data_IF_220910075561
#
_entry.id   IF_220910075561
#
_cell.length_a   1.000
_cell.length_b   1.000
_cell.length_c   1.000
_cell.angle_alpha   90.00
_cell.angle_beta   90.00
_cell.angle_gamma   90.00
#
_symmetry.space_group_name_H-M   'P 1'
#
loop_
_entity.id
_entity.type
_entity.pdbx_description
1 polymer ?
#
# COMPACT_ATOMS: atom_id res chain seq x y z
N UNK A 1 -28.67 33.81 -43.01
CA UNK A 1 -27.67 33.51 -42.58
C UNK A 1 -27.62 32.80 -41.68
N UNK A 2 -27.22 31.55 -41.37
CA UNK A 2 -27.48 30.45 -40.43
C UNK A 2 -25.90 30.36 -39.84
N UNK A 3 -25.94 30.94 -38.59
CA UNK A 3 -24.52 30.44 -37.82
C UNK A 3 -24.72 29.32 -37.67
N UNK A 4 -23.30 28.53 -37.97
CA UNK A 4 -23.14 27.34 -37.62
C UNK A 4 -21.84 27.30 -36.13
N UNK A 5 -22.91 27.14 -35.47
CA UNK A 5 -22.22 26.69 -33.65
C UNK A 5 -21.27 25.44 -33.74
N UNK A 6 -20.06 25.80 -34.17
CA UNK A 6 -19.07 24.44 -34.34
C UNK A 6 -19.05 24.65 -32.25
N UNK A 7 -19.41 23.56 -32.22
CA UNK A 7 -19.30 23.51 -30.72
C UNK A 7 -17.87 21.82 -30.94
N UNK A 8 -17.06 22.88 -30.84
CA UNK A 8 -15.52 21.99 -30.51
C UNK A 8 -15.88 20.68 -28.87
N UNK A 9 -16.12 19.86 -29.26
CA UNK A 9 -16.25 18.49 -27.96
C UNK A 9 -14.62 18.81 -28.29
N UNK A 10 -14.19 19.15 -27.39
CA UNK A 10 -12.60 18.98 -26.64
C UNK A 10 -13.33 17.58 -25.52
N UNK A 11 -13.59 16.25 -26.24
CA UNK A 11 -12.55 14.95 -26.10
C UNK A 11 -11.86 14.80 -25.21
N UNK A 12 -11.46 15.51 -24.28
CA UNK A 12 -10.43 15.16 -23.46
C UNK A 12 -9.99 13.18 -23.05
N UNK A 13 -9.63 13.21 -24.35
CA UNK A 13 -9.19 11.79 -24.39
C UNK A 13 -8.38 11.52 -22.93
N UNK A 14 -9.28 11.31 -22.01
CA UNK A 14 -8.06 10.58 -20.78
C UNK A 14 -7.38 9.29 -21.80
N UNK A 15 -6.63 9.51 -21.56
CA UNK A 15 -5.66 8.08 -22.35
C UNK A 15 -5.30 7.28 -20.52
N UNK A 16 -5.33 6.18 -20.64
CA UNK A 16 -5.39 5.45 -19.63
C UNK A 16 -3.47 5.24 -20.09
N UNK A 17 -3.06 4.75 -18.27
CA UNK A 17 -1.82 4.97 -18.32
C UNK A 17 -1.40 3.88 -19.47
N UNK A 18 0.49 4.19 -19.43
CA UNK A 18 0.87 3.29 -20.67
C UNK A 18 1.79 2.62 -19.22
N UNK A 19 1.59 0.91 -19.49
CA UNK A 19 2.63 0.26 -18.71
C UNK A 19 3.89 0.51 -18.72
N UNK A 20 4.55 1.23 -19.60
CA UNK A 20 5.91 1.87 -19.41
C UNK A 20 5.96 3.28 -18.43
N UNK A 21 5.10 3.56 -18.51
CA UNK A 21 4.55 4.57 -17.57
C UNK A 21 4.31 4.35 -15.96
N UNK A 22 3.77 3.73 -15.90
CA UNK A 22 3.64 2.47 -14.76
C UNK A 22 4.71 1.80 -14.13
N UNK A 23 5.58 1.03 -15.13
CA UNK A 23 7.15 0.75 -14.81
C UNK A 23 7.76 1.75 -14.01
N UNK A 24 8.07 2.97 -14.91
CA UNK A 24 8.77 4.49 -14.61
C UNK A 24 8.31 4.40 -13.02
N UNK A 25 6.89 5.02 -13.24
CA UNK A 25 6.57 5.23 -11.24
C UNK A 25 6.75 4.49 -10.59
N UNK A 26 6.39 3.23 -10.85
CA UNK A 26 6.92 1.60 -9.40
C UNK A 26 8.51 1.97 -9.48
N UNK A 27 9.39 2.50 -10.72
CA UNK A 27 11.10 1.89 -10.60
C UNK A 27 10.90 3.52 -9.51
N UNK A 28 10.68 3.97 -9.38
CA UNK A 28 11.01 5.41 -8.58
C UNK A 28 10.55 5.90 -7.51
N UNK A 29 9.66 5.39 -7.38
CA UNK A 29 8.23 5.93 -6.36
C UNK A 29 8.44 4.15 -5.06
N UNK A 30 8.94 2.87 -5.80
CA UNK A 30 9.15 1.85 -4.94
C UNK A 30 7.65 1.62 -4.27
N UNK A 31 6.63 1.95 -4.85
CA UNK A 31 5.09 1.44 -4.16
C UNK A 31 4.78 0.23 -4.55
N UNK A 32 5.72 -0.75 -5.31
CA UNK A 32 5.42 -2.17 -5.49
C UNK A 32 6.33 -2.79 -4.30
N UNK A 33 7.08 -2.24 -3.41
CA UNK A 33 7.77 -2.59 -2.58
C UNK A 33 7.08 -3.95 -0.92
N UNK A 34 5.82 -3.14 -0.84
CA UNK A 34 4.77 -3.71 -0.25
C UNK A 34 4.55 -5.27 -0.54
N UNK A 35 4.48 -5.59 -1.72
CA UNK A 35 4.51 -6.65 -2.73
C UNK A 35 4.72 -8.09 -1.76
N UNK A 36 5.93 -7.60 -1.63
CA UNK A 36 7.11 -8.99 -1.29
C UNK A 36 6.17 -9.31 0.17
N UNK A 37 5.90 -8.04 0.76
CA UNK A 37 5.17 -8.35 2.47
C UNK A 37 3.85 -9.40 1.90
N UNK A 38 3.04 -8.88 1.02
CA UNK A 38 1.88 -9.76 0.70
C UNK A 38 2.37 -11.33 0.27
N UNK A 39 3.22 -11.75 -0.79
CA UNK A 39 3.26 -12.84 -1.10
C UNK A 39 3.98 -13.16 0.11
N UNK A 40 4.46 -13.07 1.31
CA UNK A 40 5.04 -13.87 2.60
C UNK A 40 3.66 -14.31 3.67
N UNK A 41 2.54 -13.19 3.28
CA UNK A 41 1.13 -13.44 4.33
C UNK A 41 0.63 -14.50 3.19
N UNK A 42 0.51 -14.59 2.02
CA UNK A 42 0.01 -15.77 1.20
C UNK A 42 0.86 -17.20 1.49
N UNK A 43 1.70 -17.10 1.63
CA UNK A 43 3.03 -18.36 1.89
C UNK A 43 2.73 -18.90 2.88
N UNK A 44 2.01 -18.39 4.39
CA UNK A 44 2.09 -18.79 5.66
C UNK A 44 0.62 -19.03 5.63
N UNK A 45 -0.54 -18.31 4.87
CA UNK A 45 -1.83 -19.19 4.72
C UNK A 45 -1.77 -19.86 3.67
N UNK A 46 -0.90 -20.64 3.05
CA UNK A 46 -1.36 -21.92 2.15
C UNK A 46 -0.98 -23.10 2.58
N UNK A 47 -0.50 -23.66 3.93
CA UNK A 47 -0.25 -24.10 5.24
C UNK A 47 -0.59 -25.66 4.05
N UNK A 48 0.96 -26.45 3.49
CA UNK A 48 0.92 -27.87 2.72
C UNK A 48 0.16 -27.87 1.72
N UNK A 49 -0.02 -26.68 0.45
CA UNK A 49 -0.05 -26.85 -0.76
C UNK A 49 1.39 -26.42 -1.33
N UNK A 50 1.72 -27.14 -2.43
CA UNK A 50 3.11 -27.08 -3.03
C UNK A 50 3.15 -25.38 -3.45
N UNK A 51 4.32 -25.11 -3.70
CA UNK A 51 4.37 -23.70 -4.25
C UNK A 51 4.80 -23.58 -5.65
N UNK A 52 3.37 -22.84 -5.86
CA UNK A 52 3.35 -23.06 -7.79
C UNK A 52 4.28 -21.35 -7.89
N UNK A 53 5.74 -21.74 -8.39
CA UNK A 53 7.11 -20.82 -8.44
C UNK A 53 6.80 -19.16 -9.18
N UNK A 54 4.99 -18.58 -9.57
CA UNK A 54 4.45 -17.73 -10.38
C UNK A 54 3.82 -16.89 -9.53
N UNK A 55 3.59 -17.48 -8.37
CA UNK A 55 2.59 -16.32 -7.60
C UNK A 55 3.38 -14.39 -7.33
N UNK A 56 4.20 -14.54 -7.08
CA UNK A 56 4.94 -13.04 -7.28
C UNK A 56 4.63 -12.39 -8.74
N UNK A 57 5.37 -13.35 -9.74
CA UNK A 57 5.04 -12.39 -11.03
C UNK A 57 2.96 -12.39 -11.30
N UNK A 58 2.19 -13.18 -10.77
CA UNK A 58 0.89 -12.94 -11.32
C UNK A 58 0.18 -12.25 -10.23
N UNK A 59 0.80 -11.66 -8.95
CA UNK A 59 0.28 -10.39 -8.22
C UNK A 59 0.74 -9.06 -8.51
N UNK A 60 2.12 -9.57 -8.83
CA UNK A 60 2.73 -7.98 -9.86
C UNK A 60 2.00 -7.47 -10.65
N UNK A 61 1.29 -8.84 -11.70
CA UNK A 61 0.58 -8.40 -12.97
C UNK A 61 -0.81 -7.62 -12.39
N UNK A 62 -1.10 -8.00 -11.71
CA UNK A 62 -2.94 -7.91 -10.77
C UNK A 62 -2.53 -6.23 -10.52
N UNK A 63 -1.68 -6.33 -9.48
CA UNK A 63 -1.63 -5.08 -9.40
C UNK A 63 -1.10 -3.83 -10.00
N UNK A 64 -0.38 -3.83 -11.44
CA UNK A 64 -0.05 -3.01 -12.01
C UNK A 64 -1.32 -2.69 -13.31
N UNK A 65 -1.74 -3.57 -13.79
CA UNK A 65 -3.42 -3.77 -14.24
C UNK A 65 -4.04 -2.65 -13.34
N UNK A 66 -4.28 -3.17 -12.17
CA UNK A 66 -5.42 -2.21 -11.50
C UNK A 66 -4.75 -0.71 -11.76
N UNK A 67 -3.24 -0.22 -11.46
CA UNK A 67 -2.86 1.00 -11.40
C UNK A 67 -3.05 1.58 -13.45
N UNK A 68 -2.75 0.62 -14.15
CA UNK A 68 -2.65 1.20 -15.27
C UNK A 68 -4.74 1.42 -15.71
N UNK A 69 -5.16 0.67 -14.85
CA UNK A 69 -7.11 1.17 -15.40
C UNK A 69 -7.72 2.05 -14.31
N UNK A 70 -6.68 2.65 -12.99
CA UNK A 70 -7.11 3.69 -12.38
C UNK A 70 -6.65 5.08 -13.25
N UNK A 71 -5.12 5.02 -12.86
CA UNK A 71 -4.02 6.34 -12.66
C UNK A 71 -4.38 6.74 -14.60
N UNK A 72 -4.50 8.32 -14.82
CA UNK A 72 -3.93 8.41 -15.62
C UNK A 72 -2.64 8.87 -16.59
N UNK A 73 -2.25 8.93 -17.50
CA UNK A 73 -1.22 9.32 -18.73
C UNK A 73 -0.97 10.83 -17.43
N UNK A 74 -1.73 11.57 -17.48
CA UNK A 74 -1.35 13.01 -17.06
C UNK A 74 -0.52 12.69 -15.60
N UNK A 75 -1.75 12.18 -14.82
CA UNK A 75 -1.65 12.28 -13.30
C UNK A 75 0.24 11.28 -13.41
N UNK A 76 0.22 10.29 -13.90
CA UNK A 76 1.56 9.65 -13.98
C UNK A 76 2.72 10.53 -14.40
N UNK A 77 2.75 11.60 -15.06
CA UNK A 77 3.89 12.40 -15.84
C UNK A 77 3.94 13.52 -14.55
N UNK A 78 2.50 13.87 -13.96
CA UNK A 78 2.70 14.37 -12.58
C UNK A 78 3.58 14.24 -11.64
N UNK A 79 3.27 12.82 -11.36
CA UNK A 79 3.64 11.69 -10.08
C UNK A 79 5.28 11.50 -10.29
N UNK A 80 5.62 11.24 -12.06
CA UNK A 80 7.04 11.22 -12.29
C UNK A 80 7.54 12.11 -11.68
N UNK A 81 7.14 13.85 -11.85
CA UNK A 81 7.81 14.83 -11.80
C UNK A 81 8.19 15.53 -10.47
N UNK A 82 7.14 14.78 -9.51
CA UNK A 82 7.36 15.08 -8.14
C UNK A 82 8.18 13.92 -7.83
N UNK A 83 8.30 12.71 -7.94
CA UNK A 83 9.33 11.78 -7.71
C UNK A 83 10.95 12.31 -8.33
N UNK A 84 10.70 12.98 -9.02
CA UNK A 84 12.34 12.92 -10.04
C UNK A 84 12.84 14.32 -8.72
N UNK A 85 12.13 15.20 -7.89
CA UNK A 85 13.15 15.92 -7.70
C UNK A 85 13.72 15.26 -6.22
N UNK A 86 14.69 16.30 -5.70
CA UNK A 86 15.78 15.46 -5.01
C UNK A 86 15.11 15.55 -3.61
N UNK A 87 14.11 15.82 -2.59
CA UNK A 87 13.86 15.22 -1.69
C UNK A 87 12.84 14.38 -1.81
N UNK A 88 12.37 14.30 -2.84
CA UNK A 88 11.36 12.71 -2.97
C UNK A 88 11.94 11.91 -3.19
N UNK A 89 12.94 11.63 -3.70
CA UNK A 89 14.29 10.60 -4.63
C UNK A 89 15.11 10.01 -2.89
N UNK A 90 15.05 11.22 -2.07
CA UNK A 90 16.05 11.46 -0.53
C UNK A 90 14.94 10.24 0.70
N UNK A 91 14.28 10.74 0.66
CA UNK A 91 12.96 10.43 1.00
C UNK A 91 12.54 8.35 0.47
N UNK A 92 12.57 8.28 -0.30
CA UNK A 92 12.23 7.45 -1.10
C UNK A 92 13.66 6.19 -0.63
N UNK A 93 14.68 6.36 -1.31
CA UNK A 93 16.00 6.07 -0.39
C UNK A 93 16.37 5.73 1.36
N UNK A 94 15.99 7.08 1.83
CA UNK A 94 15.63 6.79 3.40
C UNK A 94 14.83 5.82 3.59
N UNK A 95 13.59 5.23 2.67
CA UNK A 95 12.32 4.66 3.41
C UNK A 95 12.37 3.28 2.58
N UNK A 96 13.12 3.12 1.67
CA UNK A 96 13.56 1.75 1.04
C UNK A 96 14.50 0.74 2.13
N UNK A 97 15.73 1.65 2.86
CA UNK A 97 16.51 0.96 3.35
C UNK A 97 15.80 -0.04 4.61
N UNK A 98 16.31 -1.39 4.69
CA UNK A 98 15.90 -2.33 5.35
C UNK A 98 16.36 -2.09 6.87
N UNK A 99 15.64 -1.72 8.05
CA UNK A 99 15.87 -1.49 9.20
C UNK A 99 15.72 -2.62 9.82
N UNK A 100 17.19 -2.80 10.20
CA UNK A 100 17.34 -4.48 11.58
C UNK A 100 16.63 -4.30 12.66
N UNK A 101 15.51 -5.35 13.08
CA UNK A 101 15.08 -4.87 14.67
C UNK A 101 16.20 -4.68 15.60
N UNK A 102 17.34 -4.74 15.58
CA UNK A 102 18.62 -4.26 16.57
C UNK A 102 18.81 -2.66 16.46
N UNK A 103 18.79 -2.11 14.84
CA UNK A 103 19.01 -1.12 14.84
C UNK A 103 18.03 -0.25 15.04
N UNK A 104 16.64 -0.82 14.78
CA UNK A 104 15.20 0.44 15.18
C UNK A 104 15.12 0.03 16.83
N UNK A 105 16.06 -0.64 17.45
CA UNK A 105 15.43 -0.94 19.29
C UNK A 105 16.73 0.22 19.52
N UNK A 106 17.52 -0.10 18.60
CA UNK A 106 19.01 1.30 19.53
C UNK A 106 18.42 2.26 19.15
N UNK A 107 17.63 2.67 17.86
CA UNK A 107 17.47 4.01 18.02
C UNK A 107 16.66 4.36 18.79
N UNK A 108 15.28 3.31 18.89
CA UNK A 108 14.41 3.90 20.28
C UNK A 108 14.67 4.46 21.44
N UNK A 109 16.01 3.59 21.79
CA UNK A 109 16.82 3.81 23.42
C UNK A 109 17.35 5.06 23.44
N UNK A 110 17.28 5.53 22.19
CA UNK A 110 18.34 6.63 21.76
C UNK A 110 17.56 7.67 22.20
N UNK A 111 16.17 7.84 21.35
CA UNK A 111 15.32 8.83 21.65
C UNK A 111 14.32 9.03 22.91
N UNK A 112 14.52 8.03 23.56
CA UNK A 112 14.28 8.04 25.25
C UNK A 112 15.45 8.82 26.12
N UNK A 113 16.78 8.76 25.72
CA UNK A 113 18.13 9.63 26.35
C UNK A 113 18.04 10.75 25.39
N UNK A 114 17.51 11.14 24.74
CA UNK A 114 17.91 12.22 23.53
C UNK A 114 16.73 12.19 22.70
N UNK A 115 15.77 13.29 23.33
CA UNK A 115 14.80 13.45 22.63
C UNK A 115 14.70 14.38 21.66
N UNK A 116 13.70 13.89 20.50
CA UNK A 116 13.27 15.02 18.81
C UNK A 116 12.85 16.15 20.10
N UNK A 117 13.55 17.27 18.80
CA UNK A 117 12.46 18.69 18.89
C UNK A 117 11.12 18.47 18.85
N UNK A 118 10.04 19.06 19.35
CA UNK A 118 8.64 19.07 19.29
C UNK A 118 8.63 19.81 17.74
N UNK A 119 9.28 20.27 17.06
CA UNK A 119 8.86 20.60 15.91
C UNK A 119 9.13 19.64 14.61
N UNK A 120 10.36 18.65 14.84
CA UNK A 120 10.46 17.88 14.34
C UNK A 120 9.35 16.81 14.36
N UNK A 121 8.87 16.13 15.85
CA UNK A 121 8.11 15.57 15.83
C UNK A 121 6.52 15.78 15.21
N UNK A 122 6.17 17.15 15.33
CA UNK A 122 5.22 17.75 14.27
C UNK A 122 5.04 17.53 13.08
N UNK A 123 6.38 17.52 12.43
CA UNK A 123 6.30 16.99 10.96
C UNK A 123 6.17 15.88 10.86
N UNK A 124 6.56 15.22 11.47
CA UNK A 124 6.86 13.81 11.55
C UNK A 124 5.00 13.20 11.53
N UNK A 125 4.51 13.81 12.80
CA UNK A 125 2.66 13.49 12.71
C UNK A 125 2.58 13.57 11.61
N UNK A 126 2.67 15.24 10.87
CA UNK A 126 1.95 15.87 9.61
C UNK A 126 1.54 14.35 8.57
N UNK A 127 3.33 13.91 8.61
CA UNK A 127 4.00 13.12 7.25
C UNK A 127 2.92 11.97 7.45
N UNK A 128 3.11 11.46 8.79
CA UNK A 128 2.18 10.35 8.86
C UNK A 128 0.97 10.17 8.32
N UNK A 129 -0.18 11.60 9.11
CA UNK A 129 -1.40 11.48 8.61
C UNK A 129 -1.87 11.86 7.04
N UNK A 130 -0.66 12.29 6.37
CA UNK A 130 -0.48 12.33 4.34
C UNK A 130 -0.19 10.68 4.60
N UNK A 131 0.65 9.88 4.51
CA UNK A 131 0.98 8.46 4.28
C UNK A 131 -0.04 7.28 5.00
N UNK A 132 -0.09 7.49 6.03
CA UNK A 132 -0.82 6.19 6.52
C UNK A 132 -2.58 6.66 6.82
N UNK A 133 -3.26 5.93 6.42
CA UNK A 133 -5.08 6.07 7.06
C UNK A 133 -5.35 5.03 6.88
N UNK A 134 -6.38 5.40 8.50
CA UNK A 134 -6.85 4.67 9.21
C UNK A 134 -7.87 3.59 8.30
N UNK A 135 -8.72 4.29 7.24
CA UNK A 135 -9.54 3.48 6.59
C UNK A 135 -9.15 2.92 5.54
N UNK A 136 -7.76 2.82 4.72
CA UNK A 136 -7.14 1.96 4.16
C UNK A 136 -6.74 0.93 4.82
N UNK A 137 -6.31 1.44 6.04
CA UNK A 137 -5.57 -0.15 7.45
C UNK A 137 -6.84 -0.95 7.64
N UNK A 138 -7.81 -0.36 7.47
CA UNK A 138 -8.82 -0.87 8.00
C UNK A 138 -9.71 -1.88 6.85
N UNK A 139 -9.64 -1.34 5.82
CA UNK A 139 -9.94 -1.96 4.36
C UNK A 139 -9.00 -3.26 4.22
N UNK A 140 -7.56 -3.01 4.43
CA UNK A 140 -6.55 -4.27 4.30
C UNK A 140 -6.92 -4.97 5.13
N UNK A 141 -6.85 -5.15 6.61
CA UNK A 141 -7.15 -5.80 7.87
C UNK A 141 -8.85 -6.72 7.48
N UNK A 142 -9.79 -6.25 6.99
CA UNK A 142 -10.82 -6.59 6.24
C UNK A 142 -11.13 -7.84 5.47
N UNK A 143 -10.45 -7.10 4.29
CA UNK A 143 -9.97 -7.96 3.45
C UNK A 143 -8.78 -9.01 3.85
N UNK A 144 -7.70 -9.14 4.52
CA UNK A 144 -7.17 -10.60 5.30
C UNK A 144 -7.79 -11.37 6.27
N UNK A 145 -8.63 -10.68 6.73
CA UNK A 145 -10.06 -11.25 7.82
C UNK A 145 -11.03 -11.64 6.88
N UNK A 146 -11.53 -11.38 5.81
CA UNK A 146 -12.66 -12.06 5.25
C UNK A 146 -13.09 -13.70 4.86
N UNK A 147 -11.18 -14.14 4.73
CA UNK A 147 -11.68 -15.90 4.84
C UNK A 147 -12.14 -16.62 6.42
N UNK A 148 -11.68 -15.97 7.41
CA UNK A 148 -12.08 -16.30 8.41
C UNK A 148 -13.98 -15.77 8.89
N UNK A 149 -13.88 -14.42 8.59
CA UNK A 149 -15.18 -14.39 8.88
C UNK A 149 -16.57 -15.11 8.21
N UNK A 150 -16.41 -15.59 6.57
CA UNK A 150 -17.23 -16.39 6.21
C UNK A 150 -17.68 -17.75 6.41
N UNK A 151 -15.97 -18.10 7.32
CA UNK A 151 -16.56 -19.60 8.19
C UNK A 151 -17.11 -19.62 9.49
N UNK A 152 -17.64 -18.54 9.94
CA UNK A 152 -18.41 -18.22 10.88
C UNK A 152 -19.35 -17.43 10.48
N UNK A 153 -20.23 -17.68 10.23
CA UNK A 153 -21.91 -17.42 9.22
C UNK A 153 -22.70 -17.12 10.60
N UNK A 154 -22.65 -15.41 10.98
CA UNK A 154 -23.29 -14.53 11.17
C UNK A 154 -23.54 -13.35 10.46
N UNK A 155 -24.68 -13.25 10.00
CA UNK A 155 -25.63 -12.30 10.05
C UNK A 155 -24.78 -10.81 9.13
N UNK A 156 -24.90 -10.04 8.13
CA UNK A 156 -24.74 -9.09 7.46
C UNK A 156 -26.19 -8.22 7.93
N UNK A 157 -25.67 -7.27 8.55
CA UNK A 157 -27.04 -6.20 8.67
C UNK A 157 -25.60 -5.31 7.89
N UNK A 158 -25.98 -3.97 6.84
CA UNK A 158 -24.98 -3.22 6.60
C UNK A 158 -25.24 -1.82 6.92
N UNK A 159 -24.89 -2.19 9.16
CA UNK A 159 -24.89 -1.12 9.62
C UNK A 159 -23.42 -0.52 9.42
N UNK A 160 -23.08 1.20 9.62
CA UNK A 160 -21.73 1.52 9.70
C UNK A 160 -21.11 0.98 11.06
N UNK A 161 -20.79 -0.50 11.62
CA UNK A 161 -20.64 -1.03 12.20
C UNK A 161 -18.68 -0.13 13.10
N UNK A 162 -19.11 0.66 14.32
CA UNK A 162 -17.53 1.02 14.42
C UNK A 162 -16.49 -0.20 14.56
N UNK A 163 -15.31 0.04 14.11
CA UNK A 163 -14.10 -0.71 14.47
C UNK A 163 -14.27 -1.78 15.60
N UNK A 164 -14.18 -3.11 15.06
CA UNK A 164 -13.67 -3.79 16.60
C UNK A 164 -12.71 -3.67 17.33
N UNK A 165 -12.55 -3.90 18.14
CA UNK A 165 -11.30 -3.80 19.09
C UNK A 165 -9.89 -4.48 18.20
N UNK A 166 -10.38 -5.66 18.10
CA UNK A 166 -8.89 -6.11 17.59
C UNK A 166 -8.67 -5.17 16.20
N UNK A 167 -9.60 -4.56 15.54
CA UNK A 167 -9.62 -3.76 14.37
C UNK A 167 -8.96 -2.29 14.73
N UNK A 168 -8.73 -1.86 15.39
CA UNK A 168 -8.64 -0.79 16.73
C UNK A 168 -7.28 -1.00 16.80
N UNK A 169 -6.86 -2.14 17.45
CA UNK A 169 -5.54 -2.56 17.73
C UNK A 169 -4.53 -2.50 16.71
N UNK A 170 -5.28 -3.23 15.64
CA UNK A 170 -4.07 -3.26 14.27
C UNK A 170 -4.13 -2.15 13.66
N UNK A 171 -5.15 -1.26 13.62
CA UNK A 171 -4.73 0.24 13.11
C UNK A 171 -3.75 1.21 14.43
N UNK A 172 -3.41 0.60 15.32
CA UNK A 172 -2.91 1.43 16.12
C UNK A 172 -1.76 0.67 15.76
N UNK A 173 -1.17 -0.61 16.03
CA UNK A 173 0.08 -1.29 15.72
C UNK A 173 0.67 -0.48 14.35
N UNK A 174 -0.01 -0.52 13.15
CA UNK A 174 0.36 -0.20 12.17
C UNK A 174 0.64 0.95 12.28
N UNK A 175 -0.03 2.03 12.80
CA UNK A 175 0.59 3.67 13.23
C UNK A 175 1.39 3.51 13.74
N UNK A 176 1.74 3.18 14.81
CA UNK A 176 3.00 3.13 15.41
C UNK A 176 3.90 2.51 15.09
N UNK A 177 4.21 1.25 13.80
CA UNK A 177 5.25 0.97 13.20
C UNK A 177 5.63 1.97 12.05
N UNK A 178 5.09 2.39 11.53
CA UNK A 178 5.24 3.58 10.53
C UNK A 178 5.18 5.01 11.16
N UNK A 179 5.30 5.13 12.30
CA UNK A 179 5.48 6.69 13.11
C UNK A 179 7.11 6.08 13.55
N UNK A 180 7.57 5.09 13.94
CA UNK A 180 9.02 4.37 14.24
C UNK A 180 9.93 4.68 13.04
N UNK A 181 9.14 4.25 11.66
CA UNK A 181 9.74 3.75 10.83
C UNK A 181 10.59 5.07 9.86
N UNK A 182 8.83 6.44 10.18
CA UNK A 182 9.78 7.92 9.47
C UNK A 182 10.33 8.58 10.47
N UNK A 183 10.26 8.17 12.23
CA UNK A 183 11.15 8.82 12.73
C UNK A 183 12.73 7.99 12.58
N UNK A 184 13.04 6.74 12.14
CA UNK A 184 14.26 6.47 11.60
C UNK A 184 14.60 6.51 10.35
N UNK A 185 14.01 6.85 9.30
CA UNK A 185 13.90 7.14 8.18
C UNK A 185 14.41 8.77 7.91
N UNK A 186 13.76 9.88 8.44
CA UNK A 186 13.85 11.01 8.08
C UNK A 186 14.44 11.55 9.39
N UNK A 187 15.37 11.15 10.21
CA UNK A 187 16.46 11.50 11.49
C UNK A 187 17.55 12.24 9.89
N UNK A 188 17.89 11.80 9.26
CA UNK A 188 19.13 12.32 8.27
C UNK A 188 18.17 13.62 7.78
N UNK A 189 17.43 14.21 7.74
CA UNK A 189 16.74 15.01 6.85
C UNK A 189 16.87 16.55 7.61
N UNK A 190 17.08 17.49 7.64
CA UNK A 190 16.76 19.00 7.92
C UNK A 190 15.43 19.53 8.05
N UNK A 191 15.48 20.08 9.12
CA UNK A 191 13.51 21.20 9.39
C UNK A 191 13.31 21.43 8.23
N UNK A 192 14.04 22.05 7.47
CA UNK A 192 13.63 22.48 6.16
C UNK A 192 13.51 21.01 5.44
N UNK A 193 13.99 20.49 4.69
CA UNK A 193 14.26 19.21 3.95
C UNK A 193 12.89 18.19 4.20
N UNK A 194 12.61 18.64 5.49
CA UNK A 194 11.69 17.94 6.04
C UNK A 194 10.04 18.68 5.87
N UNK A 195 9.66 20.05 6.08
CA UNK A 195 9.31 20.54 5.39
C UNK A 195 8.46 20.64 4.13
N UNK A 196 9.58 20.29 3.14
CA UNK A 196 10.08 20.33 1.61
C UNK A 196 9.09 19.18 1.08
N UNK A 197 9.57 17.95 2.15
CA UNK A 197 9.17 16.71 1.72
C UNK A 197 7.57 16.90 2.04
N UNK A 198 6.77 17.27 3.40
CA UNK A 198 5.45 17.62 3.62
C UNK A 198 5.04 18.15 2.32
N UNK A 199 5.25 19.41 1.92
CA UNK A 199 4.84 20.11 1.14
C UNK A 199 4.49 19.33 -0.58
N UNK A 200 6.02 18.35 -0.58
CA UNK A 200 5.58 17.62 -1.54
C UNK A 200 4.49 16.59 -1.51
N UNK A 201 4.10 15.82 -0.38
CA UNK A 201 3.39 14.42 -0.08
C UNK A 201 1.82 15.37 -0.09
N UNK A 202 1.61 16.16 -0.01
CA UNK A 202 0.68 17.53 0.67
C UNK A 202 -0.23 17.23 -0.90
N UNK A 203 0.34 16.91 -2.17
CA UNK A 203 0.17 16.96 -3.62
C UNK A 203 -1.55 16.21 -3.97
N UNK A 204 -2.33 16.70 -4.40
CA UNK A 204 -3.66 15.95 -4.85
C UNK A 204 -3.27 14.26 -5.76
N UNK A 205 -2.08 14.88 -6.62
CA UNK A 205 -1.54 13.86 -7.10
C UNK A 205 -1.07 12.43 -6.64
N UNK A 206 -0.63 12.81 -5.77
CA UNK A 206 0.23 11.90 -4.47
C UNK A 206 -1.06 11.12 -3.51
N UNK A 207 -1.33 12.51 -3.01
CA UNK A 207 -3.51 11.30 -2.32
C UNK A 207 -3.73 10.51 -3.12
N UNK A 208 -4.26 10.85 -4.40
CA UNK A 208 -5.05 10.15 -5.23
C UNK A 208 -4.21 8.79 -5.59
N UNK A 209 -2.89 8.32 -5.77
CA UNK A 209 -1.81 7.94 -5.90
C UNK A 209 -1.67 6.60 -5.29
N UNK A 210 -1.35 6.95 -4.02
CA UNK A 210 -1.26 6.37 -2.38
C UNK A 210 -2.95 5.85 -2.11
N UNK A 211 -4.36 6.08 -2.91
CA UNK A 211 -5.56 5.38 -2.43
C UNK A 211 -5.96 4.48 -3.60
N UNK A 212 -5.25 4.70 -4.70
CA UNK A 212 -5.09 3.71 -6.08
C UNK A 212 -4.55 2.75 -5.50
N UNK A 213 -3.31 2.92 -5.00
CA UNK A 213 -2.32 1.82 -4.69
C UNK A 213 -2.96 0.81 -3.30
N UNK A 214 -3.22 1.73 -2.26
CA UNK A 214 -4.01 0.58 -1.70
C UNK A 214 -5.10 -0.23 -1.72
N UNK A 215 -5.95 0.42 -2.66
CA UNK A 215 -7.16 -0.24 -3.19
C UNK A 215 -6.29 -1.47 -4.61
N UNK A 216 -5.90 -1.29 -4.87
CA UNK A 216 -4.79 -2.44 -6.07
C UNK A 216 -4.20 -3.53 -4.93
N UNK A 217 -3.62 -3.04 -3.79
CA UNK A 217 -3.23 -3.93 -2.88
C UNK A 217 -4.26 -4.77 -1.90
N UNK A 218 -5.68 -4.34 -2.01
CA UNK A 218 -6.84 -4.74 -0.95
C UNK A 218 -7.23 -5.96 -2.36
N UNK A 219 -7.09 -5.42 -3.77
CA UNK A 219 -7.81 -5.99 -5.42
C UNK A 219 -6.79 -7.64 -5.16
N UNK A 220 -5.55 -7.62 -5.47
CA UNK A 220 -4.71 -8.16 -4.84
C UNK A 220 -4.74 -9.09 -4.20
N UNK A 221 -5.53 -9.04 -3.01
CA UNK A 221 -6.07 -9.63 -1.68
C UNK A 221 -7.01 -10.21 -2.18
N UNK A 222 -8.03 -9.81 -2.57
CA UNK A 222 -9.41 -10.26 -2.99
C UNK A 222 -9.39 -11.37 -3.72
N UNK A 223 -8.38 -11.10 -5.05
CA UNK A 223 -8.56 -12.32 -6.38
C UNK A 223 -7.29 -13.01 -5.79
N UNK A 224 -6.53 -13.53 -4.48
CA UNK A 224 -5.87 -14.35 -4.65
C UNK A 224 -6.28 -15.27 -3.46
N UNK A 225 -7.04 -14.76 -2.30
CA UNK A 225 -7.84 -15.50 -1.44
C UNK A 225 -9.23 -16.11 -2.12
N UNK A 226 -9.28 -15.75 -3.27
CA UNK A 226 -10.89 -16.14 -4.13
C UNK A 226 -10.01 -17.45 -4.90
N UNK A 227 -8.90 -17.14 -5.30
CA UNK A 227 -7.87 -18.63 -5.92
C UNK A 227 -7.69 -19.38 -5.45
N UNK A 228 -7.25 -19.31 -3.91
CA UNK A 228 -7.45 -20.21 -3.02
C UNK A 228 -8.58 -21.06 -2.18
N UNK A 229 -9.78 -20.50 -2.29
CA UNK A 229 -10.81 -21.30 -1.86
C UNK A 229 -11.27 -21.45 -3.34
N UNK A 230 -11.39 -21.38 -4.53
CA UNK A 230 -11.97 -22.27 -5.54
C UNK A 230 -11.46 -23.81 -6.01
N UNK A 231 -9.63 -23.64 -5.22
CA UNK A 231 -9.18 -25.03 -5.88
C UNK A 231 -10.06 -25.68 -4.64
N UNK A 232 -10.64 -27.27 -5.61
CA UNK A 232 -10.70 -28.12 -4.93
C UNK A 232 -9.91 -28.55 -4.38
N UNK A 233 -9.92 -28.76 -2.81
CA UNK A 233 -9.18 -29.68 -1.92
C UNK A 233 -9.13 -30.91 -2.34
N UNK A 234 -7.89 -31.49 -2.84
CA UNK A 234 -7.23 -32.92 -3.30
C UNK A 234 -7.55 -33.67 -2.40
N UNK A 235 -8.70 -34.63 -2.46
CA UNK A 235 -9.09 -36.02 -1.44
C UNK A 235 -7.68 -36.84 -1.18
N UNK A 236 -7.32 -36.29 0.26
CA UNK A 236 -6.17 -37.11 0.93
C UNK A 236 -6.75 -38.64 0.87
N UNK A 237 -6.40 -39.30 -0.55
CA UNK A 237 -6.79 -40.85 -0.27
C UNK A 237 -6.37 -41.44 0.66
N UNK A 238 -7.16 -42.18 1.68
CA UNK A 238 -6.46 -42.78 3.01
C UNK A 238 -6.38 -44.25 2.35
N UNK A 239 -5.10 -44.48 2.00
CA UNK A 239 -4.83 -45.93 1.58
C UNK A 239 -4.70 -46.67 3.20
N UNK A 240 -6.05 -47.04 3.03
CA UNK A 240 -6.38 -48.22 3.99
C UNK A 240 -5.28 -49.55 3.23
N UNK A 241 -4.28 -49.28 4.02
CA UNK A 241 -3.50 -50.57 4.55
C UNK A 241 -4.71 -51.82 5.26
N UNK A 242 -4.70 -52.57 4.50
CA UNK A 242 -5.07 -53.56 4.94
C UNK A 242 -3.79 -54.92 5.20
N UNK A 243 -3.51 -55.33 6.21
CA UNK A 243 -2.63 -56.15 6.56
C UNK A 243 -3.26 -56.86 8.21
#
# INVERSE_FOLDING_TARGET
MKKLFLISLFSSLLFSASSEQIEQYLSISKADAQLVSIEQVFDSMRQNQEREDNNSQEINQIYRKYLEEHLSSNELEELLALYRTPIMQRYVVEMESSISKEDMSAFLKDLEENPLTTERLDIVDNILKLTVKEDEILAFYKSMTQRYRKASKKSDNNQTIKPTKQEQQYVEMVKEGSKNELLYGLQVLSIEEMKELKSALESAVISKASKIESEAMIHVMNQFIQGITSKPQAKVQETNSTL
#
